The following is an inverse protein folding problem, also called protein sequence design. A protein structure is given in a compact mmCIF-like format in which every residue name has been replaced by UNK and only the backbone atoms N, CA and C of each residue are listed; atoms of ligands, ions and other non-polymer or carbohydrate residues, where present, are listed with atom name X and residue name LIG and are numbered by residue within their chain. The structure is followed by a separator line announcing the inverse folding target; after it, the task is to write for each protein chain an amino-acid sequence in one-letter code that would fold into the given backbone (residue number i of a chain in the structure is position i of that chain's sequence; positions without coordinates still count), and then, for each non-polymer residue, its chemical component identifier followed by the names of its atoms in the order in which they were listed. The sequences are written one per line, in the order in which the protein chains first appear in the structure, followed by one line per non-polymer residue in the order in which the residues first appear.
data_IF_100353656050
#
_entry.id   IF_100353656050
#
_cell.length_a   1.000
_cell.length_b   1.000
_cell.length_c   1.000
_cell.angle_alpha   90.00
_cell.angle_beta   90.00
_cell.angle_gamma   90.00
#
_symmetry.space_group_name_H-M   'P 1'
#
loop_
_entity.id
_entity.type
_entity.pdbx_description
1 polymer ?
#
# COMPACT_ATOMS: atom_id res chain seq x y z
N UNK A 1 8.90 -15.98 -2.11
CA UNK A 1 8.36 -14.59 -2.59
C UNK A 1 7.94 -14.51 -4.20
N UNK A 2 6.94 -13.68 -4.83
CA UNK A 2 6.84 -13.60 -5.78
C UNK A 2 6.65 -12.18 -6.02
N UNK A 3 7.03 -11.46 -7.26
CA UNK A 3 7.32 -10.16 -7.42
C UNK A 3 7.01 -9.45 -8.86
N UNK A 4 5.87 -9.00 -9.13
CA UNK A 4 5.65 -8.25 -10.43
C UNK A 4 6.30 -6.94 -10.62
N UNK A 5 5.77 -5.97 -9.68
CA UNK A 5 5.90 -4.56 -9.86
C UNK A 5 7.49 -4.11 -9.47
N UNK A 6 7.36 -2.61 -9.01
CA UNK A 6 8.47 -1.25 -8.67
C UNK A 6 7.73 -1.74 -6.99
N UNK A 7 6.86 -1.20 -7.07
CA UNK A 7 5.81 -0.96 -5.31
C UNK A 7 6.25 -2.47 -4.58
N UNK A 8 5.56 -3.22 -5.56
CA UNK A 8 6.16 -4.44 -4.42
C UNK A 8 7.81 -4.82 -3.67
N UNK A 9 8.50 -4.88 -4.98
CA UNK A 9 9.89 -4.95 -4.63
C UNK A 9 10.25 -3.96 -3.47
N UNK A 10 9.98 -2.89 -3.53
CA UNK A 10 9.99 -1.76 -2.39
C UNK A 10 9.47 -2.10 -1.23
N UNK A 11 8.11 -2.58 -1.15
CA UNK A 11 7.60 -3.22 0.00
C UNK A 11 8.16 -4.76 0.32
N UNK A 12 8.49 -5.66 -0.67
CA UNK A 12 9.12 -6.61 -0.13
C UNK A 12 10.08 -6.68 0.31
N UNK A 13 10.96 -5.68 0.09
CA UNK A 13 12.87 -5.46 0.11
C UNK A 13 12.79 -5.93 1.79
N UNK A 14 12.08 -5.28 3.03
CA UNK A 14 12.84 -5.83 3.87
C UNK A 14 12.11 -6.72 4.76
N UNK A 15 10.91 -7.76 4.09
CA UNK A 15 10.60 -9.30 4.32
C UNK A 15 11.97 -9.58 3.90
N UNK A 16 12.34 -9.48 2.31
CA UNK A 16 13.58 -10.25 2.00
C UNK A 16 14.70 -9.92 2.42
N UNK A 17 15.08 -9.20 3.21
CA UNK A 17 16.07 -9.09 4.53
C UNK A 17 16.06 -9.66 5.59
N UNK A 18 15.05 -9.70 6.15
CA UNK A 18 14.66 -10.59 7.17
C UNK A 18 14.40 -11.80 7.30
N UNK A 19 14.32 -12.33 6.35
CA UNK A 19 14.63 -14.27 5.52
C UNK A 19 15.85 -14.12 5.74
N UNK A 20 16.43 -13.43 5.20
CA UNK A 20 17.84 -13.48 4.47
C UNK A 20 18.83 -13.47 5.65
N UNK A 21 18.56 -12.70 7.10
CA UNK A 21 19.11 -12.63 8.15
C UNK A 21 18.45 -14.07 8.99
N UNK A 22 17.92 -14.61 9.26
CA UNK A 22 17.09 -16.05 9.29
C UNK A 22 18.12 -16.70 9.06
N UNK A 23 18.52 -16.96 7.91
CA UNK A 23 19.17 -18.26 6.89
C UNK A 23 18.08 -19.12 6.94
N UNK A 24 16.73 -18.60 6.53
CA UNK A 24 15.66 -19.25 5.81
C UNK A 24 15.90 -19.47 4.26
N UNK A 25 15.68 -20.97 3.77
CA UNK A 25 15.77 -21.00 2.29
C UNK A 25 14.64 -19.92 1.77
N UNK A 26 15.27 -18.65 0.78
CA UNK A 26 14.34 -17.76 0.10
C UNK A 26 14.72 -18.35 -1.23
N UNK A 27 13.60 -18.04 -2.13
CA UNK A 27 13.45 -18.31 -3.19
C UNK A 27 12.56 -17.13 -4.06
N UNK A 28 13.24 -16.16 -4.75
CA UNK A 28 12.85 -14.87 -5.14
C UNK A 28 12.27 -14.73 -6.67
N UNK A 29 11.19 -14.81 -6.60
CA UNK A 29 10.40 -14.94 -8.14
C UNK A 29 9.96 -13.85 -8.90
N UNK A 30 10.75 -13.37 -9.75
CA UNK A 30 10.03 -12.06 -10.61
C UNK A 30 9.30 -12.22 -11.66
N UNK A 31 7.88 -11.66 -12.01
CA UNK A 31 7.01 -12.06 -13.00
C UNK A 31 8.03 -11.15 -14.25
N UNK A 32 8.21 -10.07 -14.12
CA UNK A 32 8.72 -9.40 -15.73
C UNK A 32 7.77 -8.66 -16.10
N UNK A 33 6.75 -8.32 -15.31
CA UNK A 33 5.62 -7.28 -15.87
C UNK A 33 6.25 -6.25 -17.14
N UNK A 34 7.44 -5.57 -16.88
CA UNK A 34 7.81 -4.38 -17.79
C UNK A 34 8.83 -5.12 -18.39
N UNK A 35 9.21 -4.73 -20.10
CA UNK A 35 10.18 -5.11 -20.75
C UNK A 35 11.49 -4.27 -20.71
N UNK A 36 11.72 -3.75 -19.63
CA UNK A 36 13.19 -3.41 -19.69
C UNK A 36 14.28 -4.53 -17.92
N UNK A 37 14.35 -5.21 -19.25
CA UNK A 37 15.50 -6.31 -17.99
C UNK A 37 16.32 -5.15 -17.30
N UNK A 38 16.97 -3.92 -17.81
CA UNK A 38 18.44 -3.41 -17.26
C UNK A 38 17.70 -2.90 -16.39
N UNK A 39 16.08 -2.22 -16.29
CA UNK A 39 15.61 -1.09 -15.63
C UNK A 39 15.40 -2.13 -14.09
N UNK A 40 14.99 -3.43 -14.41
CA UNK A 40 14.81 -3.96 -13.19
C UNK A 40 15.76 -4.54 -12.48
N UNK A 41 16.68 -5.11 -13.21
CA UNK A 41 18.16 -5.42 -12.67
C UNK A 41 18.85 -4.28 -11.65
N UNK A 42 18.81 -3.48 -12.61
CA UNK A 42 19.61 -1.71 -11.78
C UNK A 42 18.73 -1.73 -10.56
N UNK A 43 17.53 -1.59 -10.73
CA UNK A 43 16.37 -1.23 -9.59
C UNK A 43 16.48 -2.47 -8.08
N UNK A 44 16.94 -4.05 -8.30
CA UNK A 44 17.06 -4.60 -7.25
C UNK A 44 18.67 -4.44 -6.84
N UNK A 45 19.28 -3.61 -7.71
CA UNK A 45 20.79 -3.23 -7.37
C UNK A 45 20.84 -1.98 -6.17
N UNK A 46 20.25 -0.86 -6.77
CA UNK A 46 19.77 0.23 -6.04
C UNK A 46 19.39 0.14 -5.24
N UNK A 47 18.45 -1.06 -4.69
CA UNK A 47 18.06 -1.52 -3.57
C UNK A 47 19.07 -2.60 -2.85
N UNK A 48 19.84 -2.56 -3.05
CA UNK A 48 20.48 -3.33 -2.53
C UNK A 48 19.97 -4.97 -1.98
N UNK A 49 19.24 -5.40 -3.38
CA UNK A 49 18.24 -7.00 -2.85
C UNK A 49 19.55 -8.12 -3.46
N UNK A 50 18.94 -9.07 -3.47
CA UNK A 50 19.25 -10.31 -3.85
C UNK A 50 18.98 -10.23 -5.61
N UNK A 51 19.32 -10.54 -6.64
CA UNK A 51 18.87 -10.87 -8.00
C UNK A 51 18.07 -11.71 -7.68
N UNK A 52 17.07 -11.78 -8.24
CA UNK A 52 15.79 -12.53 -8.80
C UNK A 52 16.56 -14.32 -8.85
N UNK A 53 15.85 -15.16 -8.53
CA UNK A 53 16.35 -16.77 -8.59
C UNK A 53 15.71 -16.99 -9.86
N UNK A 54 14.31 -16.58 -10.34
CA UNK A 54 14.00 -16.88 -11.47
C UNK A 54 13.27 -15.11 -11.62
N UNK A 55 13.13 -15.34 -13.21
CA UNK A 55 12.46 -14.30 -13.97
C UNK A 55 11.69 -14.81 -15.04
N UNK A 56 10.76 -14.80 -15.35
CA UNK A 56 9.64 -15.60 -16.42
C UNK A 56 9.03 -14.36 -17.75
N UNK A 57 9.69 -13.45 -17.26
CA UNK A 57 9.38 -12.45 -18.38
C UNK A 57 8.12 -12.13 -19.36
N UNK A 58 7.29 -11.77 -18.36
CA UNK A 58 5.97 -11.94 -18.91
C UNK A 58 5.30 -10.85 -19.83
N UNK A 59 6.37 -9.55 -19.81
CA UNK A 59 6.13 -8.33 -20.71
C UNK A 59 4.24 -7.85 -20.02
N UNK A 60 4.07 -6.81 -20.75
CA UNK A 60 3.19 -6.14 -21.11
C UNK A 60 2.05 -6.63 -21.85
N UNK A 61 0.84 -6.56 -21.66
CA UNK A 61 -0.57 -7.36 -22.54
C UNK A 61 -1.44 -6.67 -21.79
N UNK A 62 -2.56 -7.24 -22.10
CA UNK A 62 -4.30 -6.88 -21.62
C UNK A 62 -4.48 -7.80 -20.24
N UNK A 63 -4.53 -7.51 -19.09
CA UNK A 63 -5.03 -8.43 -17.33
C UNK A 63 -5.19 -9.46 -17.95
N UNK A 64 -5.98 -10.25 -18.51
CA UNK A 64 -6.12 -11.46 -18.87
C UNK A 64 -4.89 -12.14 -19.58
N UNK A 65 -4.38 -11.56 -20.55
CA UNK A 65 -3.14 -12.71 -20.70
C UNK A 65 -2.45 -12.33 -20.13
N UNK A 66 -2.05 -11.34 -19.12
CA UNK A 66 -0.21 -11.31 -18.20
C UNK A 66 -1.01 -12.15 -17.15
N UNK A 67 -2.11 -12.18 -16.53
CA UNK A 67 -1.93 -13.11 -15.42
C UNK A 67 -2.19 -14.64 -16.30
N UNK A 68 -3.02 -14.62 -17.21
CA UNK A 68 -2.96 -16.04 -17.65
C UNK A 68 -0.96 -16.42 -17.99
N UNK A 69 -0.59 -15.70 -18.13
CA UNK A 69 1.14 -16.20 -18.56
C UNK A 69 2.12 -15.86 -17.15
N UNK A 70 1.47 -14.71 -16.56
CA UNK A 70 2.19 -15.05 -14.62
C UNK A 70 1.68 -16.62 -14.21
N UNK A 71 0.35 -16.93 -14.21
CA UNK A 71 0.53 -18.49 -13.81
C UNK A 71 0.83 -19.51 -14.35
N UNK A 72 1.36 -19.32 -15.74
CA UNK A 72 1.92 -20.82 -16.31
C UNK A 72 3.27 -20.49 -16.20
N UNK A 73 3.94 -19.68 -15.72
CA UNK A 73 5.00 -19.48 -15.64
C UNK A 73 5.45 -19.27 -13.86
N UNK A 74 5.04 -18.72 -13.51
CA UNK A 74 4.76 -19.51 -11.44
C UNK A 74 4.38 -20.88 -11.19
N UNK A 75 3.62 -21.86 -11.96
CA UNK A 75 3.16 -23.19 -11.98
C UNK A 75 4.73 -23.84 -12.15
N UNK A 76 5.41 -23.49 -13.11
CA UNK A 76 6.55 -24.23 -13.45
C UNK A 76 7.61 -24.39 -12.25
N UNK A 77 7.97 -22.99 -11.79
CA UNK A 77 8.65 -22.87 -11.14
C UNK A 77 8.14 -23.47 -9.79
N UNK A 78 6.87 -23.30 -9.12
CA UNK A 78 6.63 -24.00 -7.79
C UNK A 78 6.65 -25.56 -8.14
N UNK A 79 6.29 -26.19 -8.97
CA UNK A 79 6.63 -27.50 -9.22
C UNK A 79 7.85 -28.22 -9.01
N UNK A 80 9.08 -27.21 -9.39
CA UNK A 80 10.11 -27.20 -9.03
C UNK A 80 10.67 -27.64 -7.48
N UNK A 81 10.37 -26.32 -7.41
CA UNK A 81 11.02 -25.76 -5.95
C UNK A 81 10.15 -25.88 -4.62
N UNK A 82 9.04 -26.66 -4.82
CA UNK A 82 8.06 -27.12 -4.05
C UNK A 82 8.55 -26.32 -2.37
N UNK A 83 7.98 -25.25 -2.28
CA UNK A 83 8.22 -24.17 -1.05
C UNK A 83 7.11 -24.20 -0.10
N UNK A 84 7.71 -24.20 1.10
CA UNK A 84 6.32 -24.43 2.28
C UNK A 84 5.77 -23.64 2.29
N UNK A 85 5.68 -22.12 2.04
CA UNK A 85 4.85 -21.32 1.60
C UNK A 85 5.47 -19.99 0.49
N UNK A 86 4.21 -19.71 0.37
CA UNK A 86 4.16 -18.29 -0.77
C UNK A 86 3.91 -17.09 -0.15
N UNK A 87 4.86 -16.28 -0.32
CA UNK A 87 4.37 -14.66 0.18
C UNK A 87 4.39 -14.01 -0.95
N UNK A 88 3.11 -13.15 -1.13
CA UNK A 88 2.61 -12.31 -2.31
C UNK A 88 2.42 -10.70 -1.20
N UNK A 89 2.04 -9.88 -2.21
CA UNK A 89 2.16 -8.36 -1.48
C UNK A 89 1.19 -7.54 -2.38
N UNK A 90 0.28 -7.38 -1.68
CA UNK A 90 -0.83 -6.50 -2.32
C UNK A 90 -1.59 -6.60 -3.56
N UNK A 91 -2.06 -6.24 -4.71
CA UNK A 91 -2.94 -6.13 -5.52
C UNK A 91 -2.60 -6.29 -6.67
N UNK A 92 -1.67 -6.75 -7.40
CA UNK A 92 -1.48 -6.53 -8.83
C UNK A 92 -1.89 -8.26 -9.06
N UNK A 93 -1.61 -8.33 -10.58
CA UNK A 93 -1.87 -9.61 -11.47
C UNK A 93 -0.88 -10.59 -11.21
N UNK A 94 0.59 -10.06 -10.87
CA UNK A 94 1.32 -11.43 -9.93
C UNK A 94 1.29 -11.44 -8.86
N UNK A 95 0.48 -10.91 -8.09
CA UNK A 95 -0.40 -11.07 -6.51
C UNK A 95 -1.46 -12.34 -6.66
N UNK A 96 -2.82 -11.79 -7.61
CA UNK A 96 -3.54 -13.03 -7.86
C UNK A 96 -2.85 -14.23 -8.55
N UNK A 97 -1.86 -14.48 -10.05
CA UNK A 97 -1.64 -15.10 -10.01
C UNK A 97 -1.12 -16.10 -9.24
N UNK A 98 0.15 -15.38 -8.43
CA UNK A 98 1.00 -16.12 -6.95
C UNK A 98 -0.07 -16.94 -6.16
N UNK A 99 -1.14 -16.39 -5.69
CA UNK A 99 -2.10 -17.01 -5.01
C UNK A 99 -2.69 -18.10 -5.36
N UNK A 100 -3.20 -17.86 -6.35
CA UNK A 100 -4.19 -18.86 -6.92
C UNK A 100 -3.17 -20.25 -7.58
N UNK A 101 -1.99 -20.10 -8.34
CA UNK A 101 -1.42 -21.29 -8.34
C UNK A 101 -1.18 -21.74 -7.11
N UNK A 102 -0.56 -20.86 -5.86
CA UNK A 102 0.16 -22.09 -5.10
C UNK A 102 -1.06 -22.63 -4.10
N UNK A 103 -2.00 -22.04 -4.13
CA UNK A 103 -3.83 -22.51 -3.40
C UNK A 103 -3.71 -23.97 -3.92
N UNK A 104 -3.78 -23.95 -5.36
CA UNK A 104 -4.26 -25.11 -6.37
C UNK A 104 -3.25 -26.23 -6.00
N UNK A 105 -1.86 -26.06 -5.68
CA UNK A 105 -0.95 -26.82 -5.65
C UNK A 105 -0.65 -27.59 -4.14
N UNK A 106 -2.17 -26.85 -3.26
CA UNK A 106 -1.70 -26.89 -2.00
C UNK A 106 -0.25 -26.00 -1.26
N UNK A 107 -0.07 -25.19 -1.64
CA UNK A 107 1.20 -24.31 -1.42
C UNK A 107 0.35 -23.36 -0.26
N UNK A 108 0.68 -23.41 1.44
CA UNK A 108 0.47 -22.31 1.88
C UNK A 108 0.68 -20.80 1.31
N UNK A 109 -0.30 -19.74 1.37
CA UNK A 109 -0.30 -18.84 0.97
C UNK A 109 0.06 -17.49 1.93
N UNK A 110 0.92 -16.59 2.23
CA UNK A 110 0.64 -15.84 3.14
C UNK A 110 0.47 -14.52 2.15
N UNK A 111 -0.42 -13.44 2.41
CA UNK A 111 -0.44 -12.21 1.79
C UNK A 111 -0.64 -11.12 2.93
N UNK A 112 0.57 -10.77 2.40
CA UNK A 112 1.37 -8.89 2.78
C UNK A 112 0.18 -7.72 2.34
N UNK A 113 -0.25 -7.04 3.24
CA UNK A 113 -0.68 -6.16 2.70
C UNK A 113 -2.42 -6.79 2.46
N UNK A 114 -2.88 -7.66 3.25
CA UNK A 114 -4.34 -8.75 3.25
C UNK A 114 -5.04 -7.35 3.93
N UNK A 115 -6.77 -7.53 3.32
CA UNK A 115 -7.58 -6.97 3.87
C UNK A 115 -7.93 -5.43 3.74
N UNK A 116 -7.21 -4.30 2.30
CA UNK A 116 -7.38 -3.46 2.14
C UNK A 116 -8.51 -3.62 1.51
N UNK A 117 -9.44 -2.33 1.19
CA UNK A 117 -10.68 -2.81 0.26
C UNK A 117 -10.83 -1.28 -0.16
N UNK A 118 -10.99 -1.11 -1.15
CA UNK A 118 -11.53 0.12 -2.54
C UNK A 118 -12.81 0.01 -2.35
N UNK A 119 -13.99 -1.38 -2.08
CA UNK A 119 -15.05 -0.93 -2.90
C UNK A 119 -15.18 -0.78 -4.05
N UNK A 120 -14.59 -0.53 -4.89
CA UNK A 120 -14.69 -0.52 -5.97
C UNK A 120 -14.40 -1.38 -7.36
N UNK A 121 -15.38 -2.34 -7.28
CA UNK A 121 -15.07 -3.57 -8.00
C UNK A 121 -14.97 -3.03 -9.30
N UNK A 122 -15.11 -1.78 -10.45
CA UNK A 122 -14.68 -1.63 -11.32
C UNK A 122 -13.13 -1.36 -11.70
N UNK A 123 -12.50 -1.37 -10.25
CA UNK A 123 -10.65 -1.63 -10.16
C UNK A 123 -10.05 -3.01 -10.04
N UNK A 124 -9.13 -2.98 -11.41
CA UNK A 124 -8.61 -4.74 -11.76
C UNK A 124 -7.78 -5.00 -9.72
N UNK A 125 -7.36 -4.11 -9.15
CA UNK A 125 -6.95 -4.08 -8.38
C UNK A 125 -7.85 -4.84 -6.48
N UNK A 126 -8.80 -4.16 -6.87
CA UNK A 126 -10.16 -4.37 -5.47
C UNK A 126 -10.10 -6.11 -5.96
N UNK A 127 -10.61 -6.34 -7.09
CA UNK A 127 -10.44 -8.10 -7.87
C UNK A 127 -9.77 -9.00 -7.37
N UNK A 128 -8.45 -8.29 -7.61
CA UNK A 128 -7.38 -9.18 -6.95
C UNK A 128 -7.19 -9.12 -6.15
N UNK A 129 -7.13 -8.11 -5.10
CA UNK A 129 -6.64 -8.54 -3.65
C UNK A 129 -7.74 -9.20 -3.31
N UNK A 130 -8.89 -9.48 -3.08
CA UNK A 130 -10.20 -10.26 -2.89
C UNK A 130 -9.49 -11.55 -2.76
N UNK A 131 -9.78 -11.79 -4.36
CA UNK A 131 -9.14 -13.22 -4.36
C UNK A 131 -7.99 -14.07 -4.09
N UNK A 132 -7.03 -13.02 -3.89
CA UNK A 132 -5.97 -13.41 -3.40
C UNK A 132 -5.82 -13.39 -1.81
N UNK A 133 -6.61 -12.56 -1.26
CA UNK A 133 -7.23 -13.38 0.14
C UNK A 133 -7.91 -14.38 0.16
N UNK A 134 -8.88 -14.75 -0.97
CA UNK A 134 -9.18 -15.90 -0.72
C UNK A 134 -8.22 -17.15 -0.91
N UNK A 135 -7.73 -17.06 -1.54
CA UNK A 135 -6.65 -18.15 -2.02
C UNK A 135 -5.72 -18.44 -0.64
N UNK A 136 -5.47 -17.35 0.14
CA UNK A 136 -4.46 -17.56 1.25
C UNK A 136 -4.82 -18.16 2.40
N UNK A 137 -4.00 -18.47 3.37
CA UNK A 137 -4.45 -18.97 4.59
C UNK A 137 -3.68 -18.55 5.65
N UNK A 138 -2.76 -17.09 5.43
CA UNK A 138 -2.40 -16.45 6.34
C UNK A 138 -2.30 -14.71 5.71
N UNK A 139 -2.97 -13.68 6.67
CA UNK A 139 -3.15 -12.74 6.40
C UNK A 139 -2.29 -11.20 7.03
N UNK A 140 -1.04 -11.02 6.77
CA UNK A 140 -0.45 -10.23 7.16
C UNK A 140 -1.00 -8.65 6.95
N UNK A 141 -1.49 -7.93 7.84
CA UNK A 141 -2.90 -6.80 7.93
C UNK A 141 -1.90 -5.99 8.08
N UNK A 142 -1.99 -4.74 7.20
CA UNK A 142 -1.30 -3.45 7.60
C UNK A 142 -2.16 -2.72 9.06
N UNK A 143 -3.44 -2.60 9.21
CA UNK A 143 -4.60 -1.93 9.66
C UNK A 143 -5.40 -2.61 10.91
N UNK A 144 -6.14 -2.01 11.63
CA UNK A 144 -6.99 -2.44 12.61
C UNK A 144 -8.14 -2.26 11.63
N UNK A 145 -9.17 -2.15 10.55
CA UNK A 145 -9.36 -1.59 9.37
C UNK A 145 -9.34 -2.54 8.51
N UNK A 146 -8.56 -2.73 8.16
CA UNK A 146 -8.06 -3.88 7.25
C UNK A 146 -8.53 -5.21 7.92
N UNK A 147 -8.56 -5.81 9.14
CA UNK A 147 -8.79 -6.96 9.80
C UNK A 147 -10.13 -6.54 9.87
N UNK A 148 -10.94 -5.78 10.08
CA UNK A 148 -12.41 -5.59 10.41
C UNK A 148 -13.00 -5.70 8.87
N UNK A 149 -12.46 -5.55 7.86
CA UNK A 149 -12.95 -5.62 6.28
C UNK A 149 -12.81 -7.65 5.92
N UNK A 150 -11.69 -8.21 6.32
CA UNK A 150 -11.57 -9.57 6.49
C UNK A 150 -12.18 -10.38 6.98
N UNK A 151 -12.96 -10.05 8.76
CA UNK A 151 -13.68 -10.40 9.56
C UNK A 151 -15.09 -10.40 9.27
N UNK A 152 -15.69 -9.03 7.87
CA UNK A 152 -16.79 -9.13 7.75
C UNK A 152 -16.98 -9.92 6.95
N UNK A 153 -16.00 -10.21 5.81
CA UNK A 153 -16.15 -11.14 5.02
C UNK A 153 -16.36 -12.66 5.13
N UNK A 154 -16.24 -13.00 6.00
CA UNK A 154 -16.36 -14.26 7.09
C UNK A 154 -14.96 -15.31 7.13
N UNK A 155 -13.75 -14.59 6.97
CA UNK A 155 -12.00 -15.41 6.81
C UNK A 155 -11.96 -15.02 8.86
N UNK A 156 -11.74 -16.39 9.14
CA UNK A 156 -10.99 -16.96 10.10
C UNK A 156 -10.19 -15.64 11.00
N UNK A 157 -10.08 -15.41 12.32
CA UNK A 157 -9.52 -14.44 13.23
C UNK A 157 -8.03 -15.13 13.42
N UNK A 158 -7.83 -16.36 13.36
CA UNK A 158 -6.66 -17.14 14.09
C UNK A 158 -5.22 -16.96 12.93
N UNK A 159 -5.98 -16.60 11.89
CA UNK A 159 -5.15 -16.47 10.53
C UNK A 159 -4.65 -14.72 9.94
N UNK A 160 -4.92 -13.94 11.07
CA UNK A 160 -4.96 -13.00 10.43
C UNK A 160 -3.92 -12.03 12.26
N UNK A 161 -2.68 -11.31 11.33
CA UNK A 161 -1.83 -10.99 12.18
C UNK A 161 -1.78 -9.35 11.63
N UNK A 162 -2.11 -8.72 12.87
CA UNK A 162 -1.96 -7.17 12.50
C UNK A 162 -0.30 -6.92 12.26
N UNK A 163 0.65 -6.79 11.85
CA UNK A 163 2.00 -6.93 11.75
C UNK A 163 2.30 -5.34 11.13
N UNK A 164 1.38 -4.18 10.63
CA UNK A 164 1.68 -3.34 9.96
C UNK A 164 1.96 -3.83 8.62
N UNK A 165 2.41 -2.13 7.85
CA UNK A 165 2.44 -2.06 6.20
C UNK A 165 3.90 -1.72 6.07
N UNK A 166 4.77 -2.76 5.59
CA UNK A 166 6.20 -2.82 5.03
C UNK A 166 6.65 -1.57 4.66
N UNK A 167 5.60 -0.58 4.22
CA UNK A 167 6.06 0.51 2.96
C UNK A 167 6.59 1.53 4.59
N UNK A 168 6.57 1.29 6.12
CA UNK A 168 7.11 1.56 6.86
C UNK A 168 8.47 1.06 7.15
N UNK A 169 8.71 -0.35 7.37
CA UNK A 169 9.87 -0.41 7.20
C UNK A 169 10.80 -0.23 6.09
N UNK A 170 10.06 -0.53 4.54
CA UNK A 170 11.07 0.21 3.40
C UNK A 170 11.00 1.15 3.46
N UNK A 171 10.50 2.12 3.57
CA UNK A 171 10.96 3.85 4.13
C UNK A 171 12.38 3.98 4.72
N UNK A 172 12.24 3.44 5.87
CA UNK A 172 13.44 3.66 6.43
C UNK A 172 14.74 3.02 6.12
N UNK A 173 14.36 1.73 5.69
CA UNK A 173 15.66 0.74 5.04
C UNK A 173 16.11 1.78 3.93
N UNK A 174 15.12 2.75 2.83
CA UNK A 174 15.40 3.07 1.64
C UNK A 174 16.05 4.48 1.78
N UNK A 175 15.55 5.48 2.72
CA UNK A 175 16.08 6.63 3.53
C UNK A 175 17.38 6.42 3.98
N UNK A 176 17.73 5.20 4.44
CA UNK A 176 19.23 5.17 5.04
C UNK A 176 20.47 4.81 3.87
N UNK A 177 20.07 3.94 2.64
CA UNK A 177 20.92 3.89 1.62
C UNK A 177 20.35 5.00 0.82
N UNK A 178 19.56 6.31 1.00
CA UNK A 178 19.50 7.03 0.06
C UNK A 178 20.28 8.03 0.61
N UNK A 179 20.45 7.61 2.13
CA UNK A 179 21.42 9.21 2.64
C UNK A 179 23.18 8.76 2.58
N UNK A 180 22.99 7.43 2.54
CA UNK A 180 24.45 7.57 2.88
C UNK A 180 25.04 7.68 1.41
N UNK A 181 24.10 7.18 -0.23
CA UNK A 181 24.67 7.36 -1.45
C UNK A 181 24.48 8.87 -1.52
N UNK A 182 23.43 9.93 -0.78
CA UNK A 182 23.01 11.25 -1.80
C UNK A 182 22.21 11.43 -2.93
N UNK A 183 22.05 12.41 -3.32
CA UNK A 183 21.67 12.45 -4.65
C UNK A 183 22.72 12.15 -5.91
N UNK A 184 22.04 11.26 -6.92
CA UNK A 184 22.86 11.10 -7.78
C UNK A 184 22.52 11.58 -9.42
N UNK A 185 21.17 11.79 -9.09
CA UNK A 185 20.21 12.61 -10.34
C UNK A 185 20.62 13.87 -10.56
N UNK A 186 21.10 13.84 -11.82
CA UNK A 186 21.79 15.26 -12.41
C UNK A 186 20.81 16.68 -12.52
N UNK A 187 19.86 16.41 -12.40
CA UNK A 187 18.40 17.60 -12.38
C UNK A 187 18.66 18.03 -11.13
N UNK A 188 18.55 17.02 -9.92
CA UNK A 188 18.53 17.47 -8.64
C UNK A 188 19.90 18.06 -8.07
N UNK A 189 21.13 17.30 -8.30
CA UNK A 189 22.48 17.88 -8.21
C UNK A 189 22.61 19.52 -8.33
N UNK A 190 21.96 19.53 -9.41
CA UNK A 190 22.17 20.88 -10.01
C UNK A 190 21.51 21.96 -9.02
N UNK A 191 20.43 21.65 -7.94
CA UNK A 191 19.92 22.28 -7.47
C UNK A 191 20.59 22.28 -6.08
N UNK A 192 20.78 23.59 -5.27
CA UNK A 192 21.16 23.41 -3.69
C UNK A 192 20.38 23.00 -3.06
N UNK A 193 20.17 22.05 -3.08
CA UNK A 193 19.00 20.88 -2.51
C UNK A 193 19.33 21.50 -0.58
N UNK A 194 20.67 21.38 -0.42
CA UNK A 194 21.01 21.82 0.89
C UNK A 194 20.58 22.86 1.80
N UNK A 195 20.87 23.84 0.63
CA UNK A 195 20.94 25.48 1.86
C UNK A 195 19.35 25.78 0.82
N UNK A 196 18.18 25.38 0.43
CA UNK A 196 17.26 25.40 0.13
C UNK A 196 16.24 25.59 1.17
N UNK A 197 15.73 26.57 2.27
CA UNK A 197 14.75 26.58 3.09
C UNK A 197 13.41 25.90 2.57
N UNK A 198 12.39 25.85 3.03
CA UNK A 198 10.65 25.54 2.52
C UNK A 198 11.14 24.87 1.39
N UNK A 199 11.25 23.45 1.47
CA UNK A 199 11.50 22.83 -0.01
C UNK A 199 10.02 22.50 0.48
N UNK A 200 9.50 22.22 -0.95
CA UNK A 200 7.94 21.33 -0.93
C UNK A 200 8.37 20.49 -1.91
N UNK A 201 7.98 19.00 -2.15
CA UNK A 201 8.21 17.97 -3.26
C UNK A 201 6.33 18.14 -3.54
N UNK A 202 6.57 18.58 -4.97
CA UNK A 202 5.23 18.01 -5.76
C UNK A 202 5.00 17.09 -6.56
N UNK A 203 3.80 16.10 -6.27
CA UNK A 203 3.66 15.07 -8.14
C UNK A 203 2.21 15.45 -8.07
N UNK A 204 2.30 15.45 -9.38
CA UNK A 204 0.73 15.51 -9.78
C UNK A 204 0.80 14.59 -10.95
N UNK A 205 0.06 13.40 -11.15
CA UNK A 205 -0.05 12.43 -12.33
C UNK A 205 -1.61 11.67 -12.08
N UNK A 206 -2.65 12.05 -11.38
CA UNK A 206 -3.53 11.12 -11.30
C UNK A 206 -4.45 11.81 -12.44
N UNK A 207 -5.07 10.69 -13.16
CA UNK A 207 -6.05 11.23 -14.38
C UNK A 207 -7.11 12.28 -13.78
N UNK A 208 -7.98 12.34 -13.09
CA UNK A 208 -8.55 13.06 -12.25
C UNK A 208 -8.49 14.79 -12.06
N UNK A 209 -6.62 15.13 -11.78
CA UNK A 209 -6.04 16.15 -11.83
C UNK A 209 -5.53 16.46 -13.13
N UNK A 210 -4.81 15.65 -14.36
CA UNK A 210 -4.40 16.17 -15.35
C UNK A 210 -4.84 16.25 -16.15
N UNK A 211 -5.82 15.41 -16.73
CA UNK A 211 -7.02 15.65 -17.59
C UNK A 211 -8.01 16.22 -17.53
N UNK A 212 -8.32 17.11 -16.59
CA UNK A 212 -9.25 18.31 -16.50
C UNK A 212 -8.30 19.49 -16.31
N UNK A 213 -7.95 20.62 -17.46
CA UNK A 213 -7.88 21.62 -18.10
C UNK A 213 -7.98 22.56 -16.35
N UNK A 214 -9.29 22.54 -15.97
CA UNK A 214 -10.13 23.64 -14.63
C UNK A 214 -9.30 23.15 -13.42
N UNK A 215 -8.83 21.78 -13.08
CA UNK A 215 -7.81 21.51 -11.28
C UNK A 215 -6.60 21.88 -12.11
N UNK A 216 -5.90 21.99 -13.20
CA UNK A 216 -4.65 21.95 -13.45
C UNK A 216 -4.12 23.63 -13.47
N UNK A 217 -5.14 24.50 -13.89
CA UNK A 217 -5.42 25.59 -13.71
C UNK A 217 -5.53 26.64 -12.07
N UNK A 218 -6.20 25.33 -11.25
CA UNK A 218 -6.21 26.00 -9.93
C UNK A 218 -5.49 25.55 -9.15
N UNK A 219 -4.22 24.49 -9.41
CA UNK A 219 -2.92 24.02 -8.68
C UNK A 219 -2.12 24.69 -9.12
N UNK A 220 -1.71 24.94 -10.65
CA UNK A 220 -1.08 26.52 -10.44
C UNK A 220 -1.26 27.43 -10.10
N UNK A 221 -2.31 28.11 -10.01
CA UNK A 221 -2.63 29.32 -9.73
C UNK A 221 -2.50 29.32 -8.04
N UNK A 222 -2.99 28.06 -7.29
CA UNK A 222 -2.14 28.31 -5.90
C UNK A 222 -0.87 27.88 -5.83
N UNK A 223 0.34 27.43 -6.43
CA UNK A 223 1.80 27.31 -6.49
C UNK A 223 2.37 28.96 -6.90
N UNK A 224 1.40 29.80 -7.81
CA UNK A 224 2.21 31.57 -7.81
C UNK A 224 1.97 31.95 -6.06
N UNK A 225 0.64 31.21 -5.69
CA UNK A 225 0.61 32.27 -4.65
C UNK A 225 1.28 31.69 -2.99
N UNK A 226 2.33 30.83 -3.20
CA UNK A 226 3.30 30.03 -2.50
C UNK A 226 4.47 30.26 -2.82
N UNK A 227 4.79 31.68 -3.06
CA UNK A 227 6.33 32.05 -3.19
C UNK A 227 7.19 32.04 -2.23
N UNK A 228 7.01 31.39 -0.85
CA UNK A 228 7.85 31.01 -0.29
C UNK A 228 8.74 29.73 0.07
N UNK A 229 7.76 29.24 -1.00
CA UNK A 229 7.90 27.60 -0.85
C UNK A 229 9.01 27.54 -2.35
N UNK A 230 9.97 27.10 -1.79
CA UNK A 230 10.81 26.39 -2.81
C UNK A 230 10.40 24.87 -3.31
N UNK A 231 8.98 24.54 -4.59
CA UNK A 231 8.84 23.67 -4.79
C UNK A 231 9.28 22.78 -6.45
N UNK A 232 10.15 21.65 -5.65
CA UNK A 232 10.61 20.70 -7.17
C UNK A 232 9.76 19.77 -6.84
N UNK A 233 9.02 19.97 -8.93
CA UNK A 233 8.69 18.66 -9.12
C UNK A 233 9.12 17.92 -9.92
N UNK A 234 9.42 16.95 -9.40
CA UNK A 234 9.77 15.34 -10.60
C UNK A 234 8.43 15.22 -11.75
N UNK A 235 8.35 16.09 -12.62
CA UNK A 235 7.05 16.15 -13.45
C UNK A 235 6.87 14.85 -14.71
N UNK A 236 5.93 14.05 -14.19
CA UNK A 236 5.99 12.51 -15.19
C UNK A 236 5.91 13.09 -16.27
N UNK A 237 5.90 12.15 -17.59
CA UNK A 237 6.15 12.29 -19.23
C UNK A 237 4.52 12.52 -19.49
N UNK A 238 3.61 11.97 -18.65
CA UNK A 238 2.37 12.21 -19.38
C UNK A 238 1.61 13.48 -18.62
N UNK A 239 2.14 14.05 -17.66
CA UNK A 239 1.85 15.09 -16.94
C UNK A 239 2.53 16.32 -17.74
N UNK A 240 3.76 16.25 -17.99
CA UNK A 240 4.45 17.13 -19.12
C UNK A 240 3.67 17.37 -20.36
N UNK A 241 3.10 16.29 -21.04
CA UNK A 241 2.34 16.35 -22.25
C UNK A 241 1.38 17.34 -22.39
N UNK A 242 0.53 16.70 -21.11
CA UNK A 242 -0.87 17.15 -20.98
C UNK A 242 -0.42 18.59 -20.31
N UNK A 243 -0.15 18.90 -19.87
CA UNK A 243 0.32 20.56 -19.71
C UNK A 243 0.77 21.29 -20.83
N UNK A 244 1.41 20.62 -22.15
CA UNK A 244 1.79 21.23 -23.09
C UNK A 244 0.92 21.63 -23.95
N UNK A 245 -0.59 20.11 -23.76
CA UNK A 245 -1.34 20.39 -24.75
C UNK A 245 -2.11 21.35 -24.21
N UNK A 246 -2.13 21.87 -23.27
CA UNK A 246 -3.30 22.85 -22.63
C UNK A 246 -2.98 24.27 -22.22
N UNK A 247 -1.71 24.18 -23.11
CA UNK A 247 -0.70 25.55 -23.10
C UNK A 247 -0.17 26.14 -21.76
N UNK A 248 0.10 25.49 -20.73
CA UNK A 248 -0.15 25.36 -19.15
C UNK A 248 1.37 25.27 -18.79
N UNK A 249 2.41 24.37 -19.43
CA UNK A 249 3.53 23.98 -19.10
C UNK A 249 4.53 25.36 -18.91
N UNK A 250 4.56 26.25 -20.06
CA UNK A 250 5.48 27.46 -19.77
C UNK A 250 5.57 28.49 -18.68
N UNK A 251 3.93 28.60 -18.36
CA UNK A 251 3.13 29.40 -17.12
C UNK A 251 4.07 28.68 -15.88
N UNK A 252 3.58 27.49 -16.28
CA UNK A 252 4.36 26.61 -14.50
C UNK A 252 5.86 26.79 -14.57
N UNK A 253 6.73 27.04 -15.40
CA UNK A 253 8.23 26.46 -15.72
C UNK A 253 8.13 27.93 -16.15
N UNK A 254 7.92 29.10 -15.67
CA UNK A 254 7.85 30.62 -15.47
C UNK A 254 8.29 30.77 -14.24
N UNK A 255 7.54 29.92 -12.94
CA UNK A 255 7.03 30.59 -12.05
C UNK A 255 8.67 30.56 -11.32
N UNK A 256 9.32 31.80 -10.32
CA UNK A 256 10.50 31.42 -10.28
C UNK A 256 10.50 30.47 -9.06
N UNK A 257 9.59 30.39 -8.07
CA UNK A 257 9.30 29.17 -6.86
C UNK A 257 9.18 27.39 -7.39
N UNK A 258 9.15 27.75 -8.43
CA UNK A 258 8.77 25.81 -9.43
C UNK A 258 9.69 25.26 -9.90
N UNK A 259 10.71 24.59 -9.26
CA UNK A 259 11.63 23.91 -10.24
C UNK A 259 11.56 22.52 -10.49
N UNK A 260 11.01 22.37 -11.99
CA UNK A 260 10.45 21.03 -12.36
C UNK A 260 11.72 20.72 -13.06
N UNK A 261 11.78 19.49 -12.55
CA UNK A 261 12.91 18.49 -13.00
C UNK A 261 12.65 16.81 -13.62
N UNK A 262 13.41 16.48 -14.14
CA UNK A 262 13.19 14.97 -14.67
C UNK A 262 12.32 14.10 -13.76
N UNK A 263 11.93 12.77 -14.32
CA UNK A 263 11.32 11.75 -13.04
C UNK A 263 12.74 11.62 -12.74
N UNK A 264 12.83 11.46 -11.00
CA UNK A 264 13.95 11.13 -11.09
C UNK A 264 14.08 9.94 -10.13
N UNK A 265 15.12 8.85 -9.83
CA UNK A 265 14.83 7.41 -9.38
C UNK A 265 14.70 7.35 -7.75
N UNK A 266 13.93 6.05 -7.41
CA UNK A 266 12.88 6.14 -6.12
C UNK A 266 14.20 6.65 -4.64
N UNK A 267 15.27 6.80 -4.69
CA UNK A 267 16.33 6.81 -3.68
C UNK A 267 16.37 8.32 -3.87
N UNK A 268 16.30 8.84 -4.87
CA UNK A 268 16.71 10.68 -4.54
C UNK A 268 15.36 11.39 -4.47
N UNK A 269 14.16 10.50 -5.20
CA UNK A 269 13.00 10.64 -4.74
C UNK A 269 12.47 10.73 -3.17
N UNK A 270 12.74 9.48 -2.44
CA UNK A 270 12.89 9.77 -1.02
C UNK A 270 13.42 10.19 -0.17
N UNK A 271 14.94 10.45 -0.21
CA UNK A 271 15.65 11.53 -0.35
C UNK A 271 15.29 13.32 -0.20
N UNK A 272 14.47 13.63 -1.49
CA UNK A 272 13.96 14.90 -1.55
C UNK A 272 12.78 14.84 -1.09
N UNK A 273 11.87 13.79 -0.46
CA UNK A 273 10.87 13.91 0.15
C UNK A 273 11.04 13.94 1.48
N UNK A 274 12.17 13.41 2.29
CA UNK A 274 12.57 13.48 3.57
C UNK A 274 13.51 15.06 3.89
N UNK A 275 13.55 15.60 3.31
CA UNK A 275 13.90 17.28 3.12
C UNK A 275 12.79 18.40 3.19
N UNK A 276 11.47 17.91 2.57
CA UNK A 276 11.09 18.64 2.29
C UNK A 276 10.19 19.33 3.71
N UNK A 277 9.82 20.43 3.57
CA UNK A 277 8.86 20.81 4.81
C UNK A 277 7.38 20.58 4.58
N UNK A 278 6.86 20.42 3.42
CA UNK A 278 5.45 19.78 3.16
C UNK A 278 5.43 18.96 1.67
N UNK A 279 4.62 18.12 1.94
CA UNK A 279 4.57 17.58 0.27
C UNK A 279 3.27 17.95 -0.51
N UNK A 280 2.91 17.89 -1.43
CA UNK A 280 2.16 18.16 -2.73
C UNK A 280 1.59 16.97 -3.23
N UNK A 281 0.77 16.43 -3.49
CA UNK A 281 0.44 15.12 -3.88
C UNK A 281 -0.61 14.75 -4.47
N UNK A 282 -1.01 14.00 -5.54
CA UNK A 282 -2.31 13.36 -5.80
C UNK A 282 -1.58 11.89 -5.58
N UNK A 283 -0.22 11.08 -5.04
CA UNK A 283 -0.51 9.66 -5.25
C UNK A 283 -0.54 9.23 -3.39
N UNK A 284 -1.18 8.01 -3.51
CA UNK A 284 -2.09 7.12 -2.76
C UNK A 284 -0.53 6.85 -1.91
N UNK A 285 0.32 6.54 -2.56
CA UNK A 285 1.97 5.41 -1.88
C UNK A 285 2.55 6.58 -1.23
N UNK A 286 2.48 8.10 -1.50
CA UNK A 286 3.52 9.27 -1.37
C UNK A 286 2.61 9.25 0.16
N UNK A 287 1.32 9.33 0.54
CA UNK A 287 0.99 9.25 1.62
C UNK A 287 1.05 8.77 3.09
N UNK A 288 1.58 7.58 2.33
CA UNK A 288 2.11 6.54 3.40
C UNK A 288 3.25 6.68 3.89
N UNK A 289 4.25 7.18 3.00
CA UNK A 289 5.56 7.41 2.85
C UNK A 289 5.71 8.71 3.79
N UNK A 290 5.37 10.46 3.45
CA UNK A 290 5.16 10.94 3.91
C UNK A 290 5.13 11.08 5.44
N UNK A 291 3.88 10.77 5.97
CA UNK A 291 3.47 10.23 7.44
C UNK A 291 4.97 9.59 8.23
N UNK A 292 5.16 8.12 7.32
CA UNK A 292 6.75 7.77 7.82
C UNK A 292 7.66 8.79 7.98
N UNK A 293 8.06 9.57 7.27
CA UNK A 293 9.08 10.53 7.10
C UNK A 293 8.72 11.65 7.94
N UNK A 294 7.93 11.83 9.12
CA UNK A 294 7.35 12.72 9.94
C UNK A 294 6.92 14.20 8.73
N UNK A 295 6.69 14.21 7.44
CA UNK A 295 6.68 15.39 6.70
C UNK A 295 5.05 15.31 6.34
N UNK A 296 4.47 16.70 6.58
CA UNK A 296 3.29 16.78 6.66
C UNK A 296 2.43 16.74 4.85
N UNK A 297 1.92 16.25 4.46
CA UNK A 297 0.90 16.18 3.13
C UNK A 297 -0.30 16.84 3.00
N UNK A 298 -0.26 17.67 1.64
CA UNK A 298 -1.33 18.16 1.49
C UNK A 298 -1.91 17.31 0.29
N UNK A 299 -3.39 16.36 -0.17
CA UNK A 299 -3.57 15.53 -0.82
C UNK A 299 -4.48 16.60 -2.00
N UNK A 300 -3.52 16.29 -2.80
CA UNK A 300 -4.57 17.16 -4.30
C UNK A 300 -5.57 15.95 -4.92
N UNK A 301 -6.35 16.02 -3.73
CA UNK A 301 -7.77 14.79 -4.10
C UNK A 301 -8.70 15.27 -3.24
N UNK A 302 -9.94 14.95 -3.84
CA UNK A 302 -11.35 15.04 -2.86
C UNK A 302 -11.57 14.00 -1.95
N UNK A 303 -11.02 12.78 -2.26
CA UNK A 303 -11.05 11.88 -1.74
C UNK A 303 -9.90 11.00 -1.87
N UNK A 304 -9.10 9.84 -0.58
CA UNK A 304 -8.24 9.14 -0.47
C UNK A 304 -8.33 7.65 -0.36
N UNK A 305 -7.41 6.58 -1.14
CA UNK A 305 -7.42 5.12 -0.33
C UNK A 305 -6.53 5.09 0.81
N UNK A 306 -6.08 6.15 1.65
CA UNK A 306 -5.55 6.27 2.80
C UNK A 306 -5.91 7.08 3.75
N UNK A 307 -7.33 7.16 4.42
CA UNK A 307 -7.98 7.58 5.33
C UNK A 307 -7.28 8.02 6.88
N UNK A 308 -6.80 6.29 6.87
CA UNK A 308 -6.16 6.29 8.28
C UNK A 308 -4.65 7.89 8.19
N UNK A 309 -4.57 8.51 7.33
CA UNK A 309 -3.29 9.06 7.25
C UNK A 309 -4.28 10.70 7.34
N UNK A 310 -5.06 10.61 6.52
CA UNK A 310 -6.38 12.22 7.59
C UNK A 310 -6.34 12.20 9.02
N UNK A 311 -6.78 10.75 9.46
CA UNK A 311 -7.29 10.77 10.84
C UNK A 311 -6.08 10.75 11.84
N UNK A 312 -5.09 10.36 11.07
CA UNK A 312 -3.94 10.60 12.20
C UNK A 312 -3.41 11.72 12.50
N UNK A 313 -3.75 12.69 11.34
CA UNK A 313 -2.88 14.47 11.55
C UNK A 313 -2.20 14.98 10.84
N UNK A 314 -1.57 13.55 9.60
CA UNK A 314 -0.53 13.59 9.06
C UNK A 314 -1.00 14.16 7.46
N UNK A 315 -1.48 14.09 7.43
CA UNK A 315 -2.16 14.10 5.52
C UNK A 315 -3.71 15.40 5.75
N UNK A 316 -3.75 16.30 4.76
CA UNK A 316 -5.17 17.29 4.79
C UNK A 316 -5.69 16.75 3.10
N UNK A 317 -6.89 16.60 3.13
CA UNK A 317 -7.28 16.42 1.60
C UNK A 317 -7.53 17.82 1.25
N UNK A 318 -7.06 18.38 0.19
CA UNK A 318 -7.15 19.67 -0.09
C UNK A 318 -7.43 19.82 -1.61
N UNK A 319 -8.10 19.23 -1.99
CA UNK A 319 -8.36 19.32 -3.86
C UNK A 319 -7.58 19.59 -4.52
N UNK A 320 -8.02 20.68 -5.86
CA UNK A 320 -7.57 21.43 -6.73
C UNK A 320 -8.26 23.03 -6.11
N UNK A 321 -8.44 23.15 -5.08
CA UNK A 321 -9.07 24.37 -4.59
C UNK A 321 -7.89 25.34 -4.26
N UNK A 322 -7.80 26.18 -5.19
CA UNK A 322 -6.68 27.08 -4.86
C UNK A 322 -6.73 27.67 -2.72
N UNK A 323 -7.40 28.29 -2.55
CA UNK A 323 -8.01 28.60 -1.28
C UNK A 323 -7.03 27.32 -0.14
N UNK A 324 -7.45 26.53 -0.17
CA UNK A 324 -7.21 25.40 0.34
C UNK A 324 -6.26 24.74 0.46
N UNK A 325 -5.24 24.72 -0.53
CA UNK A 325 -4.21 24.67 -0.99
C UNK A 325 -2.96 25.82 -0.17
N UNK A 326 -3.54 26.68 -0.14
CA UNK A 326 -2.45 28.02 -0.06
C UNK A 326 -2.76 28.57 1.31
N UNK A 327 -3.96 28.08 1.87
CA UNK A 327 -3.94 28.34 3.41
C UNK A 327 -3.36 27.09 4.29
N UNK A 328 -3.23 26.14 3.83
CA UNK A 328 -2.93 24.94 4.54
C UNK A 328 -1.41 25.17 4.46
N UNK A 329 -0.82 25.20 3.21
CA UNK A 329 0.81 25.10 2.64
C UNK A 329 1.18 26.60 3.98
N UNK A 330 0.36 27.40 3.84
CA UNK A 330 1.23 28.72 4.67
C UNK A 330 0.65 28.87 6.29
N UNK A 331 -0.36 27.85 6.57
CA UNK A 331 -0.35 27.31 8.05
C UNK A 331 0.48 26.39 8.66
N UNK A 332 1.32 25.74 8.02
CA UNK A 332 2.22 24.59 7.73
C UNK A 332 3.36 25.02 8.44
N UNK A 333 3.72 26.51 7.05
CA UNK A 333 4.95 27.51 7.76
C UNK A 333 5.01 27.98 8.54
N UNK A 334 3.88 28.92 8.91
CA UNK A 334 3.98 29.87 9.65
C UNK A 334 3.52 29.71 11.29
N UNK A 335 2.73 28.63 11.28
CA UNK A 335 2.37 28.20 12.40
C UNK A 335 2.85 26.66 12.83
N UNK A 336 4.30 27.42 13.81
CA UNK A 336 5.21 25.88 14.48
C UNK A 336 4.24 25.12 15.00
N UNK A 337 3.64 25.30 16.06
CA UNK A 337 2.53 24.21 16.95
C UNK A 337 1.35 23.30 15.60
N UNK A 338 1.48 23.66 14.43
CA UNK A 338 0.50 23.53 13.75
C UNK A 338 0.94 22.27 12.28
N UNK A 339 2.40 22.56 12.42
CA UNK A 339 3.30 21.91 11.79
C UNK A 339 3.60 20.63 12.53
N UNK A 340 4.43 21.00 13.87
CA UNK A 340 4.49 19.69 14.54
C UNK A 340 4.02 18.77 15.00
N UNK A 341 2.51 19.18 15.10
CA UNK A 341 1.26 18.20 15.60
C UNK A 341 1.45 17.77 14.15
N UNK A 342 1.34 18.16 12.32
CA UNK A 342 1.29 17.31 11.80
C UNK A 342 2.38 16.19 11.59
N UNK A 343 3.83 16.97 11.71
CA UNK A 343 5.04 15.97 11.85
C UNK A 343 4.91 14.96 12.97
N UNK A 344 4.29 14.90 14.12
CA UNK A 344 3.95 13.71 15.02
C UNK A 344 2.93 13.18 14.69
N UNK A 345 2.27 12.97 13.93
CA UNK A 345 0.80 12.53 13.89
C UNK A 345 1.44 10.88 14.14
N UNK A 346 0.62 10.11 14.37
CA UNK A 346 0.81 8.82 14.58
C UNK A 346 0.61 8.42 13.74
N UNK A 347 1.67 7.55 13.11
CA UNK A 347 1.89 6.76 12.17
C UNK A 347 0.91 5.05 12.05
N UNK A 348 0.12 5.41 11.51
CA UNK A 348 -1.07 4.13 11.51
C UNK A 348 -0.44 2.98 10.77
N UNK A 349 0.01 2.88 10.15
CA UNK A 349 0.63 1.62 9.73
C UNK A 349 2.07 0.98 10.50
N UNK A 350 2.27 1.72 11.01
CA UNK A 350 2.86 0.93 13.13
C UNK A 350 4.25 1.52 12.52
N UNK A 351 5.45 0.63 13.23
CA UNK A 351 6.84 1.48 13.77
C UNK A 351 7.86 0.89 13.21
N UNK A 352 7.97 0.15 11.79
CA UNK A 352 8.81 -0.28 10.81
C UNK A 352 9.39 -1.57 11.35
N UNK A 353 8.27 -2.24 11.85
CA UNK A 353 9.21 -3.80 12.13
C UNK A 353 7.94 -4.79 11.59
N UNK A 354 7.36 -4.38 10.52
CA UNK A 354 6.35 -5.03 9.78
C UNK A 354 6.90 -6.19 9.29
N UNK A 355 8.25 -6.08 8.65
CA UNK A 355 8.77 -7.66 8.14
C UNK A 355 9.50 -8.78 9.33
N UNK A 356 9.91 -8.33 10.67
CA UNK A 356 10.06 -8.95 11.74
C UNK A 356 9.04 -9.67 12.22
N UNK A 357 7.86 -9.13 12.10
CA UNK A 357 6.84 -9.42 12.72
C UNK A 357 6.02 -10.67 11.78
N UNK A 358 5.90 -10.44 10.53
CA UNK A 358 5.64 -10.60 9.29
C UNK A 358 6.38 -12.05 9.27
N UNK A 359 7.74 -12.30 9.69
CA UNK A 359 8.95 -13.16 9.76
C UNK A 359 8.84 -14.31 10.83
N UNK A 360 7.97 -13.51 11.85
CA UNK A 360 8.09 -14.91 13.11
C UNK A 360 6.92 -15.18 12.99
N UNK A 361 5.90 -14.32 12.79
CA UNK A 361 4.52 -15.71 12.70
C UNK A 361 4.82 -16.54 11.66
N UNK A 362 5.89 -16.74 10.79
CA UNK A 362 5.84 -18.05 9.53
C UNK A 362 6.49 -18.17 9.90
N UNK A 363 7.60 -18.43 11.09
CA UNK A 363 8.49 -19.39 11.50
C UNK A 363 7.35 -20.11 12.34
N UNK A 364 6.91 -19.43 13.69
CA UNK A 364 5.76 -19.60 14.25
C UNK A 364 5.21 -21.28 13.98
N UNK A 365 4.33 -20.86 12.75
CA UNK A 365 3.49 -21.43 11.52
C UNK A 365 4.34 -22.52 10.94
N UNK A 366 5.38 -22.48 10.68
CA UNK A 366 6.66 -23.95 10.10
C UNK A 366 6.75 -24.81 11.35
N UNK A 367 7.24 -24.15 12.59
CA UNK A 367 7.52 -24.72 13.66
C UNK A 367 6.23 -25.68 13.82
N UNK A 368 5.21 -25.05 14.39
CA UNK A 368 3.71 -26.01 14.48
C UNK A 368 3.02 -26.42 13.57
N UNK A 369 3.71 -27.02 12.51
CA UNK A 369 3.08 -27.93 10.93
C UNK A 369 2.11 -27.06 10.71
N UNK A 370 1.63 -25.72 10.80
CA UNK A 370 0.40 -25.30 10.30
C UNK A 370 0.58 -24.95 9.24
N UNK A 371 1.72 -24.67 8.59
CA UNK A 371 1.68 -24.43 6.89
C UNK A 371 1.45 -25.73 5.63
N UNK A 372 1.04 -26.83 6.24
CA UNK A 372 0.88 -28.39 5.84
C UNK A 372 -0.86 -27.90 5.59
N UNK A 373 -1.20 -28.00 4.24
CA UNK A 373 -2.82 -28.35 4.22
C UNK A 373 -2.87 -29.21 3.97
N UNK A 374 -3.64 -29.89 5.01
CA UNK A 374 -4.05 -31.17 5.11
C UNK A 374 -5.86 -31.31 4.52
N UNK A 375 -6.62 -32.37 3.56
CA UNK A 375 -7.66 -32.73 3.75
C UNK A 375 -8.02 -33.04 4.49
N UNK A 376 -9.54 -33.00 4.93
CA UNK A 376 -10.24 -33.36 6.28
C UNK A 376 -10.71 -35.01 6.02
N UNK A 377 -10.14 -35.36 7.19
CA UNK A 377 -10.62 -36.94 6.68
C UNK A 377 -11.82 -37.68 6.80
N UNK A 378 -13.27 -36.43 7.40
CA UNK A 378 -14.70 -36.44 7.05
C UNK A 378 -14.60 -35.21 7.09
N UNK A 379 -15.13 -35.17 5.84
CA UNK A 379 -15.98 -33.70 5.55
C UNK A 379 -17.50 -32.98 6.48
N UNK A 380 -18.33 -34.09 7.06
CA UNK A 380 -19.30 -33.83 8.10
C UNK A 380 -18.55 -33.27 9.62
N UNK A 381 -17.42 -33.91 9.79
CA UNK A 381 -16.37 -33.78 11.06
C UNK A 381 -15.78 -32.62 11.30
N UNK A 382 -15.49 -32.01 10.09
CA UNK A 382 -14.85 -31.06 9.56
C UNK A 382 -15.62 -29.39 9.75
N UNK A 383 -17.05 -30.04 8.80
CA UNK A 383 -18.78 -29.08 8.97
C UNK A 383 -18.82 -29.09 10.17
N UNK A 384 -18.83 -29.82 11.37
CA UNK A 384 -19.45 -30.06 12.53
C UNK A 384 -18.15 -29.28 13.66
N UNK A 385 -17.07 -29.21 13.39
CA UNK A 385 -16.07 -28.35 14.50
C UNK A 385 -16.00 -27.23 13.91
N UNK A 386 -16.25 -26.95 12.58
CA UNK A 386 -16.42 -25.22 12.30
C UNK A 386 -18.13 -24.93 12.81
N UNK A 387 -18.71 -25.47 12.64
CA UNK A 387 -20.48 -24.79 13.07
C UNK A 387 -20.03 -24.85 14.86
N UNK A 388 -19.37 -25.89 15.25
CA UNK A 388 -19.14 -25.09 16.83
C UNK A 388 -18.93 -24.28 17.14
N UNK A 389 -17.17 -24.08 16.48
CA UNK A 389 -16.12 -22.90 16.58
C UNK A 389 -17.44 -21.87 16.42
N UNK A 390 -18.18 -21.80 15.54
CA UNK A 390 -19.25 -20.22 15.20
C UNK A 390 -19.73 -20.07 16.45
N UNK A 391 -20.66 -21.40 17.27
CA UNK A 391 -21.43 -21.19 17.79
C UNK A 391 -21.19 -21.17 19.65
N UNK A 392 -19.73 -21.54 19.57
CA UNK A 392 -18.94 -20.99 20.40
C UNK A 392 -18.46 -19.17 20.88
N UNK A 393 -18.00 -19.06 19.26
CA UNK A 393 -17.55 -17.52 19.72
C UNK A 393 -18.78 -16.91 19.24
N UNK A 394 -20.00 -17.22 18.65
CA UNK A 394 -20.76 -16.33 18.16
C UNK A 394 -22.54 -15.94 19.17
N UNK A 395 -22.23 -15.17 19.63
CA UNK A 395 -23.88 -15.48 20.54
C UNK A 395 -24.89 -13.85 19.40
N UNK A 396 -25.68 -15.29 19.36
CA UNK A 396 -27.04 -14.51 18.49
C UNK A 396 -28.27 -14.34 19.32
N UNK A 397 -28.54 -13.05 19.31
CA UNK A 397 -29.60 -12.41 20.31
C UNK A 397 -30.82 -11.69 19.34
N UNK A 398 -31.60 -11.86 20.08
CA UNK A 398 -33.10 -11.17 19.48
C UNK A 398 -33.04 -9.11 19.70
N UNK A 399 -33.10 -8.92 19.07
CA UNK A 399 -33.14 -7.38 18.94
C UNK A 399 -34.19 -6.57 18.44
N UNK A 400 -34.83 -5.45 19.18
CA UNK A 400 -35.54 -4.59 18.18
C UNK A 400 -35.70 -3.95 16.96
N UNK A 401 -36.22 -4.60 16.12
CA UNK A 401 -36.05 -3.72 14.95
C UNK A 401 -36.29 -1.96 15.01
N UNK A 402 -35.50 -1.37 14.60
CA UNK A 402 -35.28 0.03 13.88
C UNK A 402 -35.68 0.41 12.73
N UNK A 403 -36.42 1.51 12.59
CA UNK A 403 -37.06 1.64 11.01
C UNK A 403 -36.11 2.19 10.36
N UNK A 404 -34.91 2.78 10.59
CA UNK A 404 -33.83 3.28 9.80
C UNK A 404 -32.09 2.83 9.82
N UNK A 405 -32.32 1.62 10.39
CA UNK A 405 -30.70 1.06 10.29
C UNK A 405 -29.88 0.97 9.54
N UNK A 406 -29.45 2.14 9.07
CA UNK A 406 -27.74 1.90 8.64
C UNK A 406 -27.05 0.76 8.84
N UNK A 407 -26.19 0.28 8.15
CA UNK A 407 -25.31 -0.85 8.72
C UNK A 407 -24.08 0.18 9.34
N UNK A 408 -24.12 0.24 11.23
CA UNK A 408 -23.41 0.81 11.73
C UNK A 408 -22.72 -0.92 12.33
N UNK A 409 -21.22 -0.98 12.10
CA UNK A 409 -20.69 -2.11 12.71
C UNK A 409 -20.00 -1.23 14.04
N UNK A 410 -21.11 -1.11 15.28
CA UNK A 410 -20.59 -0.52 16.62
C UNK A 410 -19.17 -1.65 17.27
N UNK A 411 -18.31 -1.15 17.88
CA UNK A 411 -17.82 -1.44 18.61
C UNK A 411 -18.06 -1.51 20.14
N UNK A 412 -18.82 -1.93 20.60
CA UNK A 412 -18.91 -2.47 22.09
C UNK A 412 -18.24 -3.25 22.88
N UNK A 413 -16.52 -2.18 23.44
CA UNK A 413 -15.79 -3.32 24.21
C UNK A 413 -15.03 -3.78 22.85
N UNK A 414 -14.94 -4.90 23.53
CA UNK A 414 -14.59 -6.52 23.00
C UNK A 414 -15.22 -7.17 21.98
N UNK A 415 -16.25 -6.27 21.74
CA UNK A 415 -17.52 -7.44 21.06
C UNK A 415 -17.73 -6.26 19.64
N UNK A 416 -17.82 -7.53 18.58
CA UNK A 416 -17.97 -6.50 17.20
C UNK A 416 -19.41 -7.42 17.14
N UNK A 417 -20.48 -5.79 16.95
CA UNK A 417 -21.94 -6.02 16.64
C UNK A 417 -22.44 -5.87 15.55
N UNK A 418 -22.98 -6.77 14.48
CA UNK A 418 -23.13 -6.96 13.31
C UNK A 418 -24.81 -6.48 13.21
N UNK A 419 -25.74 -5.61 13.28
CA UNK A 419 -27.31 -5.47 12.60
C UNK A 419 -27.60 -6.37 11.56
N UNK A 420 -28.31 -7.60 11.81
CA UNK A 420 -28.37 -8.72 10.83
C UNK A 420 -30.07 -8.08 9.74
N UNK A 421 -30.46 -6.75 10.01
CA UNK A 421 -31.34 -6.52 8.45
C UNK A 421 -31.13 -6.76 7.23
N UNK A 422 -29.77 -6.67 7.18
CA UNK A 422 -29.57 -6.77 5.64
C UNK A 422 -28.94 -8.53 4.92
N UNK A 423 -29.40 -9.27 5.64
CA UNK A 423 -28.98 -10.70 5.69
C UNK A 423 -30.09 -11.14 6.06
N UNK A 424 -31.73 -10.51 5.71
CA UNK A 424 -33.00 -11.16 6.01
C UNK A 424 -33.15 -12.35 6.98
N UNK A 425 -32.45 -12.03 8.15
CA UNK A 425 -32.45 -12.64 9.30
C UNK A 425 -33.52 -11.76 10.67
N UNK A 426 -34.58 -11.35 10.41
CA UNK A 426 -35.79 -11.15 11.10
C UNK A 426 -35.15 -11.26 12.40
N UNK A 427 -34.72 -9.86 13.44
CA UNK A 427 -34.41 -9.68 14.41
C UNK A 427 -33.31 -9.98 15.28
N UNK A 428 -32.14 -10.90 14.32
CA UNK A 428 -30.74 -10.66 14.77
C UNK A 428 -29.50 -10.07 15.26
N UNK A 429 -29.04 -10.44 15.93
CA UNK A 429 -27.99 -9.84 16.27
C UNK A 429 -26.77 -10.74 16.86
N UNK A 430 -25.66 -10.58 16.26
CA UNK A 430 -24.45 -11.61 15.49
C UNK A 430 -23.24 -10.80 16.00
N UNK A 431 -23.11 -11.36 17.85
CA UNK A 431 -21.94 -10.46 18.44
C UNK A 431 -20.96 -11.62 18.25
N UNK A 432 -19.24 -10.95 17.90
CA UNK A 432 -18.27 -11.75 18.03
C UNK A 432 -17.49 -11.33 19.31
N UNK A 433 -17.07 -12.51 20.28
CA UNK A 433 -16.77 -12.08 21.26
C UNK A 433 -14.89 -12.32 21.25
N UNK A 434 -14.09 -11.15 20.89
CA UNK A 434 -13.01 -10.92 21.06
C UNK A 434 -11.69 -11.86 22.23
N UNK A 435 -12.51 -12.37 23.17
CA UNK A 435 -11.50 -12.82 24.60
C UNK A 435 -10.42 -14.30 24.03
N UNK A 436 -10.47 -14.85 22.54
CA UNK A 436 -9.99 -16.03 22.32
C UNK A 436 -8.93 -16.32 21.28
#
# INVERSE_FOLDING_TARGET
TILGTRPEIIKMAPIIDEISKRNINQIVLHTGQHYDKEMSDNFFKDLELPTPDYNIHVGSGTHGKQTALMMRGIEEVLLVEKPDIVLVQGDTNAVLAGALVASKLHIAVGHVEAGLRSFDMTMPEELNRRAADVASIMYFIPTEESAINLLSEGFSHKNLFITGNTVVDACFRHLDLAKKRGFEDESLTGLDIENMENIATLTMHRAENVDIKERVVNIIDALKELSDLNIIFPIHPRTKKTLENFGLFDELNDLDNVHIVNPVGYLDFLLLTSKSTLILTDSGGLQEEAITLDVPALTLRYNTERPETVTAGGNILVGSDIQAIVENACKILDDKEFADKMKNAKNPYGQGNSAKLTVDVIEDYYDKGLLDIEAPEDIMDSFTRKMAEITENVTVGEFEKTENALIHMAYDGDKMCFPADDLNLKGMMITYDKRE
#
